data_IF_192918433754
#
_entry.id   IF_192918433754
#
_cell.length_a   1.000
_cell.length_b   1.000
_cell.length_c   1.000
_cell.angle_alpha   90.00
_cell.angle_beta   90.00
_cell.angle_gamma   90.00
#
_symmetry.space_group_name_H-M   'P 1'
#
loop_
_entity.id
_entity.type
_entity.pdbx_description
1 polymer ?
#
# COMPACT_ATOMS: atom_id res chain seq x y z
N UNK A 1 -9.19 -15.17 -5.61
CA UNK A 1 -8.78 -14.59 -4.26
C UNK A 1 -7.59 -14.51 -3.92
N UNK A 2 -6.90 -13.21 -3.86
CA UNK A 2 -5.35 -12.95 -3.70
C UNK A 2 -5.71 -11.63 -2.94
N UNK A 3 -4.57 -11.88 -1.94
CA UNK A 3 -4.67 -11.01 -0.51
C UNK A 3 -3.24 -10.63 -0.49
N UNK A 4 -3.04 -9.32 -0.62
CA UNK A 4 -2.07 -8.66 -0.73
C UNK A 4 -1.47 -8.23 0.49
N UNK A 5 -0.10 -8.44 1.47
CA UNK A 5 -0.30 -8.05 2.96
C UNK A 5 1.20 -6.82 2.98
N UNK A 6 1.19 -5.65 3.41
CA UNK A 6 1.99 -4.57 3.47
C UNK A 6 2.26 -3.91 5.03
N UNK A 7 3.44 -4.05 5.53
CA UNK A 7 3.53 -3.17 6.42
C UNK A 7 4.56 -2.32 6.75
N UNK A 8 5.02 -1.12 8.10
CA UNK A 8 5.74 -0.84 8.13
C UNK A 8 6.52 0.44 7.00
N UNK A 9 4.91 1.52 6.60
CA UNK A 9 4.79 2.16 5.82
C UNK A 9 5.25 3.32 6.75
N UNK A 10 6.31 3.50 7.56
CA UNK A 10 6.89 4.17 7.86
C UNK A 10 7.36 5.76 7.90
N UNK A 11 6.34 6.68 6.51
CA UNK A 11 7.10 7.37 5.54
C UNK A 11 5.74 8.25 6.01
N UNK A 12 6.13 9.84 5.59
CA UNK A 12 5.71 11.41 5.97
C UNK A 12 4.42 10.96 4.61
N UNK A 13 4.46 10.38 3.69
CA UNK A 13 3.60 10.44 2.63
C UNK A 13 3.98 9.49 1.27
N UNK A 14 3.00 9.43 0.35
CA UNK A 14 3.70 8.69 -1.04
C UNK A 14 5.17 8.49 -1.56
N UNK A 15 6.00 7.41 -1.69
CA UNK A 15 7.17 7.58 -2.29
C UNK A 15 6.95 6.89 -4.15
N UNK A 16 7.88 7.59 -4.70
CA UNK A 16 7.74 7.00 -6.35
C UNK A 16 8.18 5.49 -5.95
N UNK A 17 8.97 4.72 -5.10
CA UNK A 17 9.39 3.21 -4.88
C UNK A 17 8.37 2.91 -4.25
N UNK A 18 7.05 3.48 -3.39
CA UNK A 18 6.20 3.06 -2.38
C UNK A 18 4.82 2.57 -3.77
N UNK A 19 4.61 3.80 -4.84
CA UNK A 19 3.96 3.46 -5.67
C UNK A 19 4.22 2.93 -7.21
N UNK A 20 5.46 2.47 -7.33
CA UNK A 20 5.68 1.24 -8.01
C UNK A 20 5.93 -0.04 -7.47
N UNK A 21 5.94 -0.33 -6.09
CA UNK A 21 5.70 -1.53 -5.85
C UNK A 21 4.06 -1.96 -5.75
N UNK A 22 3.48 -0.87 -5.70
CA UNK A 22 2.14 -1.17 -4.96
C UNK A 22 1.32 -1.37 -6.55
N UNK A 23 1.76 -0.48 -7.46
CA UNK A 23 1.65 -1.20 -9.23
C UNK A 23 1.76 -2.81 -9.64
N UNK A 24 3.52 -2.47 -9.26
CA UNK A 24 3.75 -4.12 -10.11
C UNK A 24 2.89 -5.08 -9.21
N UNK A 25 3.12 -5.15 -7.62
CA UNK A 25 2.78 -6.38 -6.81
C UNK A 25 1.39 -6.75 -6.39
N UNK A 26 0.55 -5.34 -6.31
CA UNK A 26 -0.77 -5.29 -5.32
C UNK A 26 -1.55 -5.21 -6.73
N UNK A 27 -1.05 -5.07 -8.23
CA UNK A 27 -2.06 -5.03 -9.05
C UNK A 27 -3.21 -5.68 -9.46
N UNK A 28 -2.97 -6.70 -8.90
CA UNK A 28 -4.52 -7.76 -9.22
C UNK A 28 -4.56 -8.33 -7.55
N UNK A 29 -4.48 -7.63 -6.64
CA UNK A 29 -4.99 -7.79 -5.03
C UNK A 29 -6.64 -7.86 -5.00
N UNK A 30 -7.01 -8.44 -4.20
CA UNK A 30 -8.76 -8.31 -4.51
C UNK A 30 -8.66 -7.70 -3.12
N UNK A 31 -8.06 -8.12 -2.16
CA UNK A 31 -8.16 -7.42 -0.71
C UNK A 31 -6.60 -6.66 -0.15
N UNK A 32 -6.24 -5.65 0.61
CA UNK A 32 -4.97 -5.42 0.68
C UNK A 32 -5.27 -5.13 2.50
N UNK A 33 -4.09 -5.93 2.85
CA UNK A 33 -4.02 -5.73 4.45
C UNK A 33 -2.67 -5.13 5.23
N UNK A 34 -3.05 -3.89 5.95
CA UNK A 34 -1.83 -2.94 6.10
C UNK A 34 -1.72 -3.51 7.55
N UNK A 35 -0.82 -3.91 7.86
CA UNK A 35 -0.49 -4.71 8.77
C UNK A 35 0.10 -4.19 10.54
N UNK A 36 0.71 -3.46 9.97
CA UNK A 36 0.97 -1.90 11.08
C UNK A 36 2.02 -0.94 11.02
N UNK A 37 2.66 -0.24 12.18
CA UNK A 37 3.46 0.59 11.86
C UNK A 37 2.76 1.99 10.36
N UNK A 38 2.46 2.24 10.44
CA UNK A 38 1.73 3.70 9.50
C UNK A 38 1.93 4.94 10.21
N UNK A 39 2.80 5.79 9.92
CA UNK A 39 3.24 6.83 10.67
C UNK A 39 1.78 7.77 9.56
N UNK A 40 2.12 8.09 8.68
CA UNK A 40 0.95 9.35 7.75
C UNK A 40 -0.37 8.26 7.25
N UNK A 41 -1.41 8.43 7.71
CA UNK A 41 -2.55 8.04 6.92
C UNK A 41 -2.56 8.72 5.45
N UNK A 42 -1.34 9.67 5.25
CA UNK A 42 -1.47 9.64 3.28
C UNK A 42 -0.43 8.64 2.37
N UNK A 43 0.09 8.38 3.33
CA UNK A 43 0.91 7.13 2.32
C UNK A 43 -0.18 5.84 1.88
N UNK A 44 -1.05 5.91 2.46
CA UNK A 44 -2.55 5.29 2.04
C UNK A 44 -3.18 5.07 0.37
N UNK A 45 -3.15 6.62 0.39
CA UNK A 45 -3.35 7.49 -1.15
C UNK A 45 -2.81 6.57 -2.22
N UNK A 46 -1.58 5.49 -1.87
CA UNK A 46 -1.08 5.30 -3.08
C UNK A 46 -1.94 3.81 -3.38
N UNK A 47 -2.82 3.49 -2.57
CA UNK A 47 -3.92 2.35 -2.63
C UNK A 47 -5.21 3.05 -3.21
N UNK A 48 -5.64 4.24 -3.22
CA UNK A 48 -7.03 4.76 -3.61
C UNK A 48 -7.35 3.66 -5.26
N UNK A 49 -8.31 3.66 -5.66
CA UNK A 49 -8.86 2.74 -6.49
C UNK A 49 -8.56 0.88 -6.37
N UNK A 50 -8.55 0.91 -5.19
CA UNK A 50 -7.91 -0.56 -5.05
C UNK A 50 -9.24 -0.60 -3.71
N UNK A 51 -10.18 -0.50 -3.93
CA UNK A 51 -10.95 -0.98 -2.58
C UNK A 51 -11.84 -2.30 -2.86
#
# INVERSE_FOLDING_TARGET
MKIGVISDTHLDKPTPLLEHVVRTYFGDAEIILHAGDLHRRQVLDVFRGKT
#
